data_IF_919455120408
#
_entry.id   IF_919455120408
#
_cell.length_a   1.000
_cell.length_b   1.000
_cell.length_c   1.000
_cell.angle_alpha   90.00
_cell.angle_beta   90.00
_cell.angle_gamma   90.00
#
_symmetry.space_group_name_H-M   'P 1'
#
loop_
_entity.id
_entity.type
_entity.pdbx_description
1 polymer ?
#
# COMPACT_ATOMS: atom_id res chain seq x y z
N UNK A 1 -1.86 -0.84 -31.72
CA UNK A 1 -1.48 0.77 -31.01
C UNK A 1 -1.75 0.95 -29.55
N UNK A 2 -0.61 0.36 -29.05
CA UNK A 2 -0.69 0.63 -27.72
C UNK A 2 0.60 2.06 -27.84
N UNK A 3 -0.72 3.19 -27.45
CA UNK A 3 0.91 3.95 -27.15
C UNK A 3 1.03 4.03 -25.51
N UNK A 4 2.17 4.20 -25.45
CA UNK A 4 2.69 4.15 -24.18
C UNK A 4 2.45 5.23 -22.56
N UNK A 5 1.64 4.18 -21.60
CA UNK A 5 0.89 5.68 -21.11
C UNK A 5 2.39 6.11 -20.15
N UNK A 6 2.37 7.48 -20.78
CA UNK A 6 3.06 8.19 -20.60
C UNK A 6 3.96 8.80 -18.90
N UNK A 7 2.61 8.40 -18.33
CA UNK A 7 2.66 8.93 -16.44
C UNK A 7 3.92 7.94 -16.13
N UNK A 8 4.69 8.93 -15.07
CA UNK A 8 5.25 7.87 -14.11
C UNK A 8 4.62 7.30 -13.47
N UNK A 9 4.78 5.77 -13.35
CA UNK A 9 4.29 4.77 -12.18
C UNK A 9 5.38 4.52 -11.50
N UNK A 10 4.85 4.90 -10.17
CA UNK A 10 5.42 4.43 -8.86
C UNK A 10 4.66 2.87 -8.25
N UNK A 11 5.31 2.42 -7.49
CA UNK A 11 4.94 1.30 -7.05
C UNK A 11 5.30 1.35 -5.37
N UNK A 12 3.68 1.40 -4.60
CA UNK A 12 4.18 1.35 -2.87
C UNK A 12 3.80 0.16 -2.87
N UNK A 13 5.11 -0.66 -1.99
CA UNK A 13 4.45 -1.51 -0.79
C UNK A 13 3.79 -1.61 0.09
N UNK A 14 2.80 -1.79 0.82
CA UNK A 14 1.73 -2.10 1.16
C UNK A 14 2.11 -3.20 2.52
N UNK A 15 2.97 -3.19 3.41
CA UNK A 15 2.93 -4.24 4.55
C UNK A 15 1.57 -4.61 5.80
N UNK A 16 0.36 -5.06 5.32
CA UNK A 16 -0.21 -5.32 5.96
C UNK A 16 -0.33 -6.26 6.90
N UNK A 17 -1.38 -6.33 8.16
CA UNK A 17 -1.99 -7.68 9.07
C UNK A 17 -2.96 -7.79 7.92
N UNK A 18 -3.24 -9.57 7.94
CA UNK A 18 -4.08 -9.34 7.18
C UNK A 18 -4.77 -10.64 7.76
N UNK A 19 -3.75 -11.25 8.61
CA UNK A 19 -3.97 -12.07 9.86
C UNK A 19 -3.25 -12.38 10.98
N UNK A 20 -3.31 -12.86 11.96
CA UNK A 20 -3.00 -13.05 13.03
C UNK A 20 -2.63 -14.33 13.52
N UNK A 21 -1.88 -15.13 13.58
CA UNK A 21 -1.21 -16.72 14.09
C UNK A 21 -2.37 -17.35 13.20
N UNK A 22 -2.72 -17.27 11.80
CA UNK A 22 -3.57 -18.06 11.00
C UNK A 22 -5.06 -17.02 11.71
N UNK A 23 -5.57 -17.01 12.45
CA UNK A 23 -7.00 -16.23 12.69
C UNK A 23 -7.00 -15.54 11.81
N UNK A 24 -8.23 -14.75 11.61
CA UNK A 24 -8.77 -13.65 10.99
C UNK A 24 -8.52 -12.45 12.33
N UNK A 25 -8.20 -10.99 11.25
CA UNK A 25 -8.14 -10.24 12.59
C UNK A 25 -9.45 -9.52 13.10
N UNK A 26 -9.48 -9.39 14.24
CA UNK A 26 -10.88 -8.38 14.24
C UNK A 26 -11.23 -7.12 12.98
N UNK A 27 -12.40 -6.66 13.21
CA UNK A 27 -12.54 -5.52 11.93
C UNK A 27 -12.06 -4.27 12.43
N UNK A 28 -11.21 -3.76 13.20
CA UNK A 28 -10.42 -2.69 13.10
C UNK A 28 -9.44 -2.65 12.35
N UNK A 29 -8.48 -4.38 12.70
CA UNK A 29 -7.53 -4.24 11.66
C UNK A 29 -7.48 -4.32 9.93
N UNK A 30 -8.98 -5.53 9.84
CA UNK A 30 -9.03 -5.38 8.63
C UNK A 30 -9.74 -3.82 7.75
N UNK A 31 -10.17 -2.92 8.48
CA UNK A 31 -10.81 -2.08 8.24
C UNK A 31 -9.62 -0.90 7.96
N UNK A 32 -8.49 -1.09 8.58
CA UNK A 32 -6.90 -0.60 8.45
C UNK A 32 -6.55 -0.69 7.17
N UNK A 33 -6.91 -2.21 6.93
CA UNK A 33 -5.77 -2.69 5.21
C UNK A 33 -7.32 -2.41 4.18
N UNK A 34 -8.18 -2.52 4.91
CA UNK A 34 -8.67 -1.84 3.45
C UNK A 34 -8.85 -0.37 3.11
N UNK A 35 -8.46 0.20 4.35
CA UNK A 35 -7.88 2.37 3.94
C UNK A 35 -6.72 2.44 3.40
N UNK A 36 -5.73 1.35 3.58
CA UNK A 36 -4.63 1.87 2.48
C UNK A 36 -4.74 0.91 1.67
N UNK A 37 -5.53 0.49 0.93
CA UNK A 37 -6.06 -0.16 -0.16
C UNK A 37 -6.87 1.06 -0.98
N UNK A 38 -7.52 1.77 -0.14
CA UNK A 38 -8.30 2.37 -0.84
C UNK A 38 -8.22 4.01 -0.80
N UNK A 39 -6.76 4.20 -0.25
CA UNK A 39 -6.16 5.09 -0.26
C UNK A 39 -5.18 5.43 -1.43
N UNK A 40 -4.86 4.55 -2.00
CA UNK A 40 -4.18 4.05 -3.34
C UNK A 40 -5.34 4.64 -4.35
N UNK A 41 -6.18 3.96 -4.34
CA UNK A 41 -7.34 4.13 -5.46
C UNK A 41 -7.92 5.56 -5.62
N UNK A 42 -8.00 6.60 -4.52
CA UNK A 42 -8.80 7.58 -4.30
C UNK A 42 -7.85 8.50 -5.03
N UNK A 43 -6.33 8.53 -4.21
CA UNK A 43 -5.18 8.87 -4.84
C UNK A 43 -5.11 9.00 -6.42
N UNK A 44 -5.37 7.03 -6.75
CA UNK A 44 -5.38 7.57 -8.56
C UNK A 44 -5.74 8.16 -9.04
N UNK A 45 -7.40 8.41 -8.66
CA UNK A 45 -8.70 8.87 -8.88
C UNK A 45 -8.53 10.58 -9.01
N UNK A 46 -7.64 10.94 -7.83
CA UNK A 46 -7.39 12.49 -7.18
C UNK A 46 -9.04 12.94 -7.33
N UNK A 47 -9.23 12.15 -6.04
CA UNK A 47 -10.45 12.41 -5.45
C UNK A 47 -10.81 13.10 -3.94
N UNK A 48 -10.42 14.35 -4.43
CA UNK A 48 -10.33 15.81 -2.91
C UNK A 48 -11.66 15.20 -2.04
N UNK A 49 -12.39 14.88 -2.60
CA UNK A 49 -13.70 14.62 -1.53
C UNK A 49 -13.03 13.52 0.23
N UNK A 50 -12.38 12.71 -0.13
CA UNK A 50 -11.58 11.89 0.91
C UNK A 50 -10.25 12.56 1.41
N UNK A 51 -9.51 13.18 0.57
CA UNK A 51 -8.12 13.82 0.91
C UNK A 51 -8.15 15.02 -0.21
N UNK A 52 -8.51 16.19 0.32
CA UNK A 52 -8.21 17.40 -0.61
C UNK A 52 -7.00 17.50 -1.39
N UNK A 53 -5.99 17.12 -0.63
CA UNK A 53 -4.42 16.88 -1.23
C UNK A 53 -4.54 16.50 -2.58
N UNK A 54 -5.21 15.38 -3.08
CA UNK A 54 -5.26 14.17 -4.20
C UNK A 54 -5.65 15.16 -4.99
N UNK A 55 -6.60 16.02 -5.32
CA UNK A 55 -7.25 17.03 -6.31
C UNK A 55 -6.12 17.77 -6.89
N UNK A 56 -4.82 18.10 -6.01
CA UNK A 56 -3.59 19.00 -6.41
C UNK A 56 -3.01 17.92 -7.18
N UNK A 57 -2.29 16.81 -6.96
CA UNK A 57 -1.62 16.55 -7.35
C UNK A 57 -1.17 16.43 -8.89
N UNK A 58 -0.01 16.67 -9.37
CA UNK A 58 0.64 16.79 -10.65
C UNK A 58 0.22 15.37 -11.29
N UNK A 59 -0.68 15.48 -12.41
CA UNK A 59 -1.95 14.84 -13.21
C UNK A 59 -0.57 13.46 -14.29
N UNK A 60 0.33 13.25 -13.92
CA UNK A 60 1.65 12.36 -14.48
C UNK A 60 1.60 11.20 -13.68
N UNK A 61 1.18 10.77 -12.29
CA UNK A 61 1.94 10.21 -11.36
C UNK A 61 0.61 8.83 -10.66
N UNK A 62 1.31 7.78 -11.21
CA UNK A 62 -0.05 6.64 -10.58
C UNK A 62 0.62 5.93 -10.24
N UNK A 63 0.33 5.10 -9.06
CA UNK A 63 0.44 4.40 -7.57
C UNK A 63 -0.36 3.09 -8.21
N UNK A 64 1.04 2.14 -8.03
CA UNK A 64 0.73 0.43 -8.07
C UNK A 64 0.95 0.05 -6.97
N UNK A 65 0.30 -0.88 -6.21
CA UNK A 65 0.02 -1.27 -5.36
C UNK A 65 0.95 -3.11 -5.45
N UNK A 66 1.92 -3.11 -4.07
CA UNK A 66 1.75 -4.97 -4.08
C UNK A 66 2.14 -5.00 -2.65
N UNK A 67 0.69 -5.88 -1.87
CA UNK A 67 0.70 -6.42 -0.68
C UNK A 67 1.59 -7.18 -0.13
N UNK A 68 2.15 -7.50 0.68
CA UNK A 68 3.12 -8.47 2.01
C UNK A 68 2.86 -8.04 3.01
N UNK A 69 2.24 -9.50 3.33
CA UNK A 69 1.80 -10.36 4.68
C UNK A 69 2.43 -9.97 5.95
N UNK A 70 2.61 -9.07 7.48
CA UNK A 70 3.31 -9.07 8.29
C UNK A 70 2.73 -10.09 9.05
N UNK A 71 1.93 -11.07 9.25
CA UNK A 71 1.47 -12.38 9.68
C UNK A 71 1.38 -11.87 11.10
N UNK A 72 1.36 -10.30 11.37
CA UNK A 72 1.02 -10.02 12.68
C UNK A 72 2.13 -9.78 14.02
N UNK A 73 3.04 -10.25 13.34
CA UNK A 73 4.41 -10.53 14.46
C UNK A 73 5.35 -9.88 13.51
N UNK A 74 6.80 -9.76 14.79
CA UNK A 74 7.90 -9.31 14.73
C UNK A 74 8.58 -9.99 13.01
N UNK A 75 8.79 -11.06 13.12
CA UNK A 75 9.44 -11.70 12.36
C UNK A 75 8.99 -12.11 10.66
N UNK A 76 7.24 -12.22 10.90
CA UNK A 76 6.55 -11.83 9.69
C UNK A 76 6.59 -10.49 9.45
N UNK A 77 6.78 -9.45 10.12
CA UNK A 77 6.70 -7.49 9.45
C UNK A 77 8.69 -7.39 8.86
N UNK A 78 9.41 -8.20 9.69
CA UNK A 78 10.72 -8.16 9.27
C UNK A 78 10.67 -8.77 7.52
N UNK A 79 10.33 -9.90 7.46
CA UNK A 79 10.17 -10.91 6.69
C UNK A 79 9.47 -10.23 5.40
N UNK A 80 8.17 -9.62 5.57
CA UNK A 80 7.60 -9.07 4.53
C UNK A 80 8.22 -7.40 4.53
N UNK A 81 9.48 -6.58 5.15
CA UNK A 81 9.78 -5.78 4.78
C UNK A 81 11.11 -6.19 3.87
N UNK A 82 11.98 -7.29 4.07
CA UNK A 82 12.97 -7.61 3.18
C UNK A 82 12.18 -8.01 2.36
N UNK A 83 11.37 -8.66 1.35
CA UNK A 83 10.72 -8.93 0.66
C UNK A 83 10.55 -7.94 -0.62
N UNK A 84 9.47 -6.93 0.51
CA UNK A 84 8.84 -5.35 0.03
C UNK A 84 10.94 -4.73 -0.83
N UNK A 85 11.67 -4.51 -0.12
CA UNK A 85 13.10 -4.50 -0.51
C UNK A 85 13.82 -5.08 -1.51
N UNK A 86 13.65 -6.77 -1.24
CA UNK A 86 13.56 -7.05 -3.06
C UNK A 86 13.10 -7.14 -4.03
N UNK A 87 11.76 -6.48 -4.12
CA UNK A 87 10.73 -6.23 -5.03
C UNK A 87 10.97 -5.12 -5.79
N UNK A 88 11.66 -5.41 -7.23
CA UNK A 88 12.15 -4.44 -7.92
C UNK A 88 10.98 -3.72 -8.50
N UNK A 89 11.68 -2.23 -8.27
CA UNK A 89 10.58 -1.30 -9.00
C UNK A 89 9.42 -0.38 -7.45
N UNK A 90 9.60 -0.99 -6.25
CA UNK A 90 9.10 -0.02 -5.28
C UNK A 90 9.68 1.21 -5.05
N UNK A 91 8.59 2.79 -4.89
CA UNK A 91 9.28 3.78 -4.82
C UNK A 91 8.89 4.33 -3.41
N UNK A 92 8.18 3.16 -2.67
CA UNK A 92 7.73 3.66 -1.24
C UNK A 92 7.09 2.34 -0.27
N UNK A 93 7.89 2.01 0.72
CA UNK A 93 7.34 1.09 1.63
C UNK A 93 6.00 2.00 3.27
N UNK A 94 5.09 1.37 2.95
CA UNK A 94 4.34 1.86 4.16
C UNK A 94 3.97 0.68 4.60
N UNK A 95 4.27 0.16 5.29
CA UNK A 95 4.08 -0.71 6.48
C UNK A 95 3.52 -0.53 8.58
N UNK A 96 3.45 -1.50 9.20
CA UNK A 96 2.29 -1.86 9.77
C UNK A 96 2.85 -1.07 11.43
N UNK A 97 1.60 -0.27 11.94
CA UNK A 97 0.99 0.66 13.29
C UNK A 97 2.09 0.29 14.34
N UNK A 98 2.74 -0.80 14.50
CA UNK A 98 3.43 -1.43 15.37
C UNK A 98 4.75 -1.44 15.48
N UNK A 99 5.33 -0.75 16.01
CA UNK A 99 6.76 -0.50 16.17
C UNK A 99 7.41 -2.28 16.31
N UNK A 100 8.68 -2.63 15.66
CA UNK A 100 9.09 -3.81 16.16
C UNK A 100 9.30 -4.18 17.37
#
# INVERSE_FOLDING_TARGET
DDEPITGKQHTVALILRLTSQGKALGDQWLAVSCAAVLAIAHSNQRDGRVVPEFATQAGEATLNMTVFHSKSDQHGSLTAYREANRYHRISAIVGPARSA
#
